data_IF_699292129939
#
_entry.id   IF_699292129939
#
_cell.length_a   1.000
_cell.length_b   1.000
_cell.length_c   1.000
_cell.angle_alpha   90.00
_cell.angle_beta   90.00
_cell.angle_gamma   90.00
#
_symmetry.space_group_name_H-M   'P 1'
#
loop_
_entity.id
_entity.type
_entity.pdbx_description
1 polymer ?
#
# COMPACT_ATOMS: atom_id res chain seq x y z
N UNK A 1 -35.82 17.36 47.12
CA UNK A 1 -34.27 17.30 46.92
C UNK A 1 -34.00 15.91 46.76
N UNK A 2 -34.44 14.95 46.54
CA UNK A 2 -34.12 13.85 46.48
C UNK A 2 -34.23 13.13 44.91
N UNK A 3 -35.27 13.78 44.30
CA UNK A 3 -35.66 13.09 42.74
C UNK A 3 -34.58 14.24 41.88
N UNK A 4 -34.05 15.56 42.45
CA UNK A 4 -32.68 16.11 41.71
C UNK A 4 -31.48 15.73 41.90
N UNK A 5 -31.36 14.48 43.11
CA UNK A 5 -29.58 13.94 43.50
C UNK A 5 -30.01 12.81 42.19
N UNK A 6 -31.22 12.11 42.60
CA UNK A 6 -31.21 10.68 41.67
C UNK A 6 -30.85 11.62 40.50
N UNK A 7 -31.76 12.46 39.53
CA UNK A 7 -31.30 12.82 37.95
C UNK A 7 -29.67 13.52 37.82
N UNK A 8 -29.44 13.75 39.06
CA UNK A 8 -27.63 14.18 38.54
C UNK A 8 -26.98 13.02 38.54
N UNK A 9 -27.09 11.90 39.93
CA UNK A 9 -26.12 10.78 39.75
C UNK A 9 -26.35 9.73 38.70
N UNK A 10 -28.04 10.02 37.92
CA UNK A 10 -28.10 9.04 36.73
C UNK A 10 -27.34 9.88 35.33
N UNK A 11 -27.60 11.49 35.66
CA UNK A 11 -26.90 11.98 34.25
C UNK A 11 -24.99 12.07 34.28
N UNK A 12 -24.78 11.58 35.59
CA UNK A 12 -23.38 11.28 35.91
C UNK A 12 -23.08 9.83 35.14
N UNK A 13 -23.94 9.27 35.62
CA UNK A 13 -23.44 7.54 35.09
C UNK A 13 -23.52 7.37 33.67
N UNK A 14 -24.19 7.97 32.92
CA UNK A 14 -24.40 8.27 31.27
C UNK A 14 -23.17 8.98 31.03
N UNK A 15 -22.78 9.95 31.50
CA UNK A 15 -21.33 10.74 30.79
C UNK A 15 -20.22 9.54 31.24
N UNK A 16 -20.21 8.95 32.37
CA UNK A 16 -19.09 7.94 32.66
C UNK A 16 -18.92 7.05 31.56
N UNK A 17 -20.35 6.66 31.01
CA UNK A 17 -20.12 5.23 29.49
C UNK A 17 -20.11 5.67 28.22
N UNK A 18 -19.72 7.21 27.95
CA UNK A 18 -19.62 8.08 26.42
C UNK A 18 -18.30 7.73 26.38
N UNK A 19 -16.75 7.39 26.84
CA UNK A 19 -15.56 7.14 26.49
C UNK A 19 -15.31 6.13 26.03
N UNK A 20 -16.32 5.39 24.97
CA UNK A 20 -16.42 4.90 23.69
C UNK A 20 -14.47 4.98 23.13
N UNK A 21 -13.34 5.28 24.16
CA UNK A 21 -12.36 5.39 22.96
C UNK A 21 -12.28 4.38 21.92
N UNK A 22 -12.55 5.34 20.50
CA UNK A 22 -12.76 4.45 19.55
C UNK A 22 -11.16 4.47 19.09
N UNK A 23 -10.57 3.23 19.45
CA UNK A 23 -9.18 2.89 19.24
C UNK A 23 -8.81 2.49 18.40
N UNK A 24 -8.12 3.74 17.64
CA UNK A 24 -7.55 3.50 16.47
C UNK A 24 -7.18 2.25 16.27
N UNK A 25 -7.51 1.20 15.18
CA UNK A 25 -7.72 -0.14 14.62
C UNK A 25 -6.48 -0.38 13.52
N UNK A 26 -5.13 -0.50 14.45
CA UNK A 26 -4.08 -0.72 13.62
C UNK A 26 -4.02 -2.13 12.96
N UNK A 27 -3.93 -2.48 11.82
CA UNK A 27 -3.49 -3.72 10.98
C UNK A 27 -1.66 -3.44 10.36
N UNK A 28 -1.74 -4.97 10.71
CA UNK A 28 -0.21 -4.77 10.91
C UNK A 28 0.43 -6.45 9.84
N UNK A 29 1.18 -6.44 8.63
CA UNK A 29 1.02 -7.33 8.03
C UNK A 29 2.87 -7.78 7.98
N UNK A 30 3.29 -8.72 7.47
CA UNK A 30 4.61 -8.76 7.57
C UNK A 30 5.13 -9.60 6.22
N UNK A 31 5.95 -9.11 5.15
CA UNK A 31 5.99 -9.78 4.11
C UNK A 31 7.40 -10.59 4.10
N UNK A 32 7.70 -11.42 3.17
CA UNK A 32 8.95 -11.84 3.22
C UNK A 32 9.04 -12.36 1.35
N UNK A 33 9.97 -11.74 0.74
CA UNK A 33 10.47 -11.81 -0.36
C UNK A 33 11.50 -12.55 -0.79
N UNK A 34 11.49 -14.03 -1.74
CA UNK A 34 12.36 -15.03 -2.32
C UNK A 34 13.48 -14.02 -3.21
N UNK A 35 14.71 -14.70 -3.56
CA UNK A 35 15.45 -13.95 -4.46
C UNK A 35 14.70 -13.68 -5.52
N UNK A 36 14.70 -12.24 -6.39
CA UNK A 36 14.07 -12.58 -7.57
C UNK A 36 15.27 -13.46 -8.82
N UNK A 37 14.53 -13.99 -9.48
CA UNK A 37 15.04 -14.43 -11.29
C UNK A 37 15.08 -13.33 -11.78
N UNK A 38 16.65 -13.03 -12.43
CA UNK A 38 16.39 -12.11 -13.72
C UNK A 38 16.98 -13.14 -14.56
N UNK A 39 15.83 -12.62 -15.59
CA UNK A 39 16.06 -12.93 -16.81
C UNK A 39 16.83 -11.65 -18.30
N UNK A 40 17.22 -12.33 -18.93
CA UNK A 40 17.50 -11.59 -20.41
C UNK A 40 16.42 -11.90 -21.54
N UNK A 41 16.14 -10.65 -21.78
CA UNK A 41 15.15 -10.64 -23.05
C UNK A 41 15.62 -9.85 -24.15
N UNK A 42 15.91 -10.07 -25.29
CA UNK A 42 16.55 -9.02 -26.56
C UNK A 42 17.55 -8.00 -25.19
N UNK A 43 17.83 -7.20 -25.61
CA UNK A 43 18.63 -6.11 -25.16
C UNK A 43 17.81 -5.38 -23.49
N UNK A 44 16.97 -6.23 -22.64
CA UNK A 44 16.20 -5.76 -21.26
C UNK A 44 16.25 -7.01 -20.50
N UNK A 45 15.99 -6.48 -19.42
CA UNK A 45 15.97 -7.53 -18.10
C UNK A 45 14.77 -7.87 -17.68
N UNK A 46 13.85 -9.04 -17.99
CA UNK A 46 12.64 -9.19 -17.17
C UNK A 46 13.06 -9.35 -15.58
N UNK A 47 12.56 -8.30 -14.41
CA UNK A 47 12.70 -9.32 -13.42
C UNK A 47 11.48 -10.16 -12.70
N UNK A 48 11.93 -11.34 -11.80
CA UNK A 48 10.72 -12.09 -12.13
C UNK A 48 10.47 -12.81 -10.10
N UNK A 49 9.45 -12.30 -9.83
CA UNK A 49 9.41 -13.33 -8.02
C UNK A 49 7.94 -13.62 -7.82
N UNK A 50 8.61 -14.88 -7.16
CA UNK A 50 7.35 -16.01 -6.50
C UNK A 50 6.32 -15.46 -6.10
N UNK A 51 4.92 -15.57 -6.53
CA UNK A 51 3.65 -14.56 -6.23
C UNK A 51 3.51 -12.99 -6.03
N UNK A 52 4.51 -12.61 -7.21
CA UNK A 52 4.31 -11.06 -7.38
C UNK A 52 3.92 -11.05 -9.13
N UNK A 53 3.00 -10.15 -9.06
CA UNK A 53 2.03 -10.03 -10.49
C UNK A 53 3.35 -8.97 -10.88
N UNK A 54 3.39 -9.30 -12.51
CA UNK A 54 3.99 -7.76 -13.06
C UNK A 54 3.28 -6.76 -13.22
N UNK A 55 3.61 -5.62 -12.68
CA UNK A 55 3.13 -4.25 -12.57
C UNK A 55 4.50 -3.14 -13.18
N UNK A 56 3.81 -1.89 -13.60
CA UNK A 56 4.20 -0.79 -14.54
C UNK A 56 4.30 -0.06 -13.29
N UNK A 57 5.37 0.70 -13.33
CA UNK A 57 5.96 1.61 -12.45
C UNK A 57 7.18 2.45 -12.74
N UNK A 58 6.81 3.94 -13.21
CA UNK A 58 7.46 4.87 -13.83
C UNK A 58 8.13 4.50 -14.89
N UNK A 59 7.35 3.99 -15.85
CA UNK A 59 7.70 3.49 -17.07
C UNK A 59 8.49 2.17 -16.89
N UNK A 60 8.53 1.70 -15.95
CA UNK A 60 9.24 0.10 -15.92
C UNK A 60 8.56 -1.17 -15.65
N UNK A 61 8.50 -1.90 -15.83
CA UNK A 61 7.32 -3.62 -15.33
C UNK A 61 8.20 -3.80 -14.12
N UNK A 62 7.83 -3.98 -13.06
CA UNK A 62 8.46 -4.59 -11.47
C UNK A 62 7.19 -5.39 -11.31
N UNK A 63 8.34 -6.80 -10.61
CA UNK A 63 7.04 -7.30 -9.69
C UNK A 63 6.95 -6.78 -8.20
N UNK A 64 5.42 -6.99 -7.91
CA UNK A 64 5.10 -6.52 -7.53
C UNK A 64 3.80 -7.92 -6.82
N UNK A 65 3.82 -8.07 -5.14
CA UNK A 65 2.79 -8.40 -4.65
C UNK A 65 1.74 -7.90 -4.19
N UNK A 66 0.64 -8.08 -4.85
CA UNK A 66 -0.58 -7.66 -4.59
C UNK A 66 -1.10 -7.58 -3.50
N UNK A 67 -2.08 -7.04 -2.28
CA UNK A 67 -2.33 -6.94 -1.09
C UNK A 67 -3.95 -6.31 -0.84
N UNK A 68 -4.67 -7.13 -0.70
CA UNK A 68 -6.40 -7.05 -0.74
C UNK A 68 -6.54 -7.04 0.86
N UNK A 69 -7.14 -5.97 1.49
CA UNK A 69 -7.29 -5.65 2.46
C UNK A 69 -8.54 -5.26 2.85
N UNK A 70 -9.66 -6.12 3.39
CA UNK A 70 -10.67 -5.84 4.07
C UNK A 70 -10.79 -4.78 4.60
N UNK A 71 -11.37 -3.71 4.70
CA UNK A 71 -11.50 -2.86 5.58
C UNK A 71 -13.01 -2.38 6.32
N UNK A 72 -13.06 -2.11 7.86
CA UNK A 72 -14.40 -2.32 8.92
C UNK A 72 -15.28 -1.26 8.13
N UNK A 73 -16.47 -1.57 7.70
CA UNK A 73 -17.49 -0.53 7.82
C UNK A 73 -17.56 0.79 8.11
N UNK A 74 -17.60 1.87 7.32
CA UNK A 74 -17.49 3.44 7.92
C UNK A 74 -16.36 3.60 8.31
N UNK A 75 -14.80 2.97 8.11
CA UNK A 75 -13.48 3.35 8.51
C UNK A 75 -12.61 3.78 7.40
N UNK A 76 -12.53 4.56 7.40
CA UNK A 76 -10.90 4.99 6.20
C UNK A 76 -9.84 4.74 6.84
N UNK A 77 -8.68 4.47 6.19
CA UNK A 77 -7.03 4.86 6.06
C UNK A 77 -6.51 5.75 6.08
N UNK A 78 -6.33 6.03 7.59
CA UNK A 78 -5.70 7.23 7.61
C UNK A 78 -4.40 7.54 7.09
N UNK A 79 -3.21 6.51 7.43
CA UNK A 79 -2.01 6.23 7.03
C UNK A 79 -1.32 4.60 6.86
N UNK A 80 -0.46 4.63 5.96
CA UNK A 80 -0.10 3.42 5.42
C UNK A 80 1.66 3.65 5.82
N UNK A 81 2.03 2.79 6.68
CA UNK A 81 3.71 2.77 6.93
C UNK A 81 3.72 1.80 6.32
N UNK A 82 5.43 2.26 5.65
CA UNK A 82 6.33 0.58 4.81
C UNK A 82 7.28 0.68 5.80
N UNK A 83 8.00 -0.40 6.48
CA UNK A 83 9.08 -0.63 6.70
C UNK A 83 10.05 -1.91 6.45
N UNK A 84 10.78 -1.91 5.89
CA UNK A 84 11.60 -2.60 4.88
C UNK A 84 13.49 -2.03 4.91
N UNK A 85 13.87 -3.58 4.20
CA UNK A 85 15.25 -3.33 4.27
C UNK A 85 15.77 -3.19 2.41
N UNK A 86 16.43 -2.00 2.36
CA UNK A 86 16.48 -2.26 0.33
C UNK A 86 18.12 -3.03 0.32
N UNK A 87 17.94 -3.91 -1.14
CA UNK A 87 18.80 -4.80 -1.11
C UNK A 87 19.48 -4.42 -2.68
N UNK A 88 20.67 -4.19 -2.91
CA UNK A 88 21.57 -3.84 -4.27
C UNK A 88 21.66 -5.15 -4.71
N UNK A 89 20.82 -5.31 -6.29
CA UNK A 89 20.71 -6.61 -6.65
C UNK A 89 21.90 -6.92 -7.88
N UNK A 90 22.29 -5.24 -8.46
CA UNK A 90 22.75 -4.88 -9.62
C UNK A 90 22.60 -3.91 -10.23
N UNK A 91 23.08 -3.34 -11.39
CA UNK A 91 22.50 -2.70 -12.30
C UNK A 91 22.01 -3.51 -13.52
N UNK A 92 20.85 -2.97 -14.26
CA UNK A 92 20.65 -3.75 -15.30
C UNK A 92 19.10 -3.13 -15.94
N UNK A 93 19.43 -2.83 -17.18
CA UNK A 93 18.41 -2.35 -18.26
C UNK A 93 17.08 -3.26 -18.42
N UNK A 94 16.28 -2.71 -16.88
CA UNK A 94 14.83 -2.98 -16.81
C UNK A 94 13.96 -3.29 -18.27
N UNK A 95 12.86 -4.08 -18.23
CA UNK A 95 12.21 -3.98 -19.42
C UNK A 95 11.16 -2.96 -18.95
N UNK A 96 10.64 -2.06 -19.99
CA UNK A 96 10.04 -1.01 -20.19
C UNK A 96 8.21 -1.49 -20.42
N UNK A 97 7.53 -0.88 -19.94
CA UNK A 97 6.03 -0.45 -19.75
C UNK A 97 6.15 -0.76 -21.76
N UNK A 98 5.27 -0.82 -22.25
CA UNK A 98 5.19 -0.95 -23.73
C UNK A 98 3.88 0.10 -23.80
N UNK A 99 4.06 0.96 -24.61
CA UNK A 99 3.03 1.98 -25.27
C UNK A 99 1.85 1.09 -25.09
N UNK A 100 0.78 1.38 -25.29
CA UNK A 100 -0.76 1.67 -25.42
C UNK A 100 -1.00 2.19 -26.59
N UNK A 101 -1.33 1.16 -27.53
CA UNK A 101 -1.68 1.93 -28.94
C UNK A 101 -3.57 2.19 -29.18
N UNK A 102 -3.87 3.11 -29.57
CA UNK A 102 -5.23 3.49 -29.41
C UNK A 102 -5.45 3.96 -30.58
N UNK A 103 -6.80 3.40 -31.59
CA UNK A 103 -6.89 4.17 -33.01
C UNK A 103 -5.32 4.83 -33.57
N UNK A 104 -4.01 3.81 -33.43
CA UNK A 104 -3.14 4.45 -34.46
C UNK A 104 -2.33 5.70 -33.61
N UNK A 105 -2.93 5.82 -32.54
CA UNK A 105 -1.80 6.78 -31.68
C UNK A 105 -1.15 6.33 -30.49
N UNK A 106 -0.08 6.51 -30.11
CA UNK A 106 0.65 5.77 -29.07
C UNK A 106 1.23 6.41 -28.43
N UNK A 107 0.31 6.21 -26.96
CA UNK A 107 0.27 6.77 -25.47
C UNK A 107 1.57 6.25 -24.77
N UNK A 108 2.50 6.29 -24.62
CA UNK A 108 3.89 5.86 -23.84
C UNK A 108 3.78 6.67 -22.61
N UNK A 109 3.99 5.80 -21.81
CA UNK A 109 4.19 6.65 -20.32
C UNK A 109 5.00 7.19 -19.83
N UNK A 110 4.80 8.22 -19.09
CA UNK A 110 5.36 9.23 -18.17
C UNK A 110 6.36 8.46 -17.20
N UNK A 111 7.83 8.72 -17.55
CA UNK A 111 8.49 8.89 -16.76
C UNK A 111 8.71 9.90 -15.93
N UNK A 112 8.22 9.59 -14.73
CA UNK A 112 8.36 10.49 -13.68
C UNK A 112 9.57 10.83 -12.91
N UNK A 113 10.19 11.29 -12.97
CA UNK A 113 11.45 11.65 -12.41
C UNK A 113 11.43 11.55 -10.67
N UNK A 114 10.86 11.34 -9.95
CA UNK A 114 10.36 11.40 -8.75
C UNK A 114 11.00 9.81 -7.83
N UNK A 115 12.02 9.98 -7.99
CA UNK A 115 12.94 9.38 -6.30
C UNK A 115 13.44 10.28 -5.67
N UNK A 116 12.03 10.89 -4.41
CA UNK A 116 12.37 11.42 -3.31
C UNK A 116 12.91 10.33 -2.67
N UNK A 117 14.32 10.72 -2.27
CA UNK A 117 15.18 9.45 -1.49
C UNK A 117 14.41 9.90 -0.39
N UNK A 118 13.79 8.83 0.52
CA UNK A 118 13.56 8.70 1.87
C UNK A 118 15.15 7.99 2.37
#
# INVERSE_FOLDING_TARGET
MKDKLICAFLAMLVMININISAKAEKISFEFKFEKPTIKKIGNEYTIEMKNCLRHEYNGFVIPAKPLHILLPPGKEVDKIEVHGKRVFIGKYEIEKEKPLIVNGRKFSPAIKNEIKRA
#
